data_IF_094112289232
#
_entry.id   IF_094112289232
#
_cell.length_a   1.000
_cell.length_b   1.000
_cell.length_c   1.000
_cell.angle_alpha   90.00
_cell.angle_beta   90.00
_cell.angle_gamma   90.00
#
_symmetry.space_group_name_H-M   'P 1'
#
loop_
_entity.id
_entity.type
_entity.pdbx_description
1 polymer ?
#
# COMPACT_ATOMS: atom_id res chain seq x y z
N UNK A 1 24.25 0.43 -16.62
CA UNK A 1 22.61 1.11 -16.69
C UNK A 1 22.26 0.98 -18.03
N UNK A 2 21.16 -0.26 -17.99
CA UNK A 2 20.42 -1.13 -19.49
C UNK A 2 19.35 -0.45 -19.45
N UNK A 3 18.36 -0.42 -18.50
CA UNK A 3 17.01 -0.18 -18.22
C UNK A 3 16.81 0.94 -17.18
N UNK A 4 16.14 2.14 -17.30
CA UNK A 4 15.46 2.87 -16.26
C UNK A 4 13.95 2.48 -16.14
N UNK A 5 13.73 2.20 -15.00
CA UNK A 5 12.17 1.70 -14.20
C UNK A 5 12.25 2.82 -13.71
N UNK A 6 10.46 3.42 -14.10
CA UNK A 6 9.69 4.36 -13.63
C UNK A 6 8.65 3.56 -12.64
N UNK A 7 8.34 3.46 -11.65
CA UNK A 7 7.46 3.38 -10.61
C UNK A 7 6.10 4.01 -10.12
N UNK A 8 5.53 3.95 -11.04
CA UNK A 8 3.92 5.06 -10.80
C UNK A 8 3.49 4.77 -9.65
N UNK A 9 3.83 3.93 -8.46
CA UNK A 9 3.36 3.98 -7.41
C UNK A 9 3.88 5.04 -6.41
N UNK A 10 4.83 6.25 -7.08
CA UNK A 10 5.11 7.15 -6.55
C UNK A 10 5.66 8.26 -7.58
N UNK A 11 5.76 9.40 -7.58
CA UNK A 11 5.86 10.75 -8.66
C UNK A 11 4.59 11.16 -9.07
N UNK A 12 4.39 11.90 -9.85
CA UNK A 12 3.86 12.72 -10.53
C UNK A 12 4.01 12.59 -12.43
N UNK A 13 3.17 12.66 -13.02
CA UNK A 13 3.37 12.61 -14.57
C UNK A 13 4.55 13.87 -15.23
N UNK A 14 4.95 14.72 -14.04
CA UNK A 14 5.92 15.54 -15.03
C UNK A 14 7.27 15.08 -14.50
N UNK A 15 7.41 14.79 -12.88
CA UNK A 15 8.75 14.05 -12.62
C UNK A 15 9.40 13.33 -13.27
N UNK A 16 8.34 12.22 -13.84
CA UNK A 16 8.49 11.09 -14.88
C UNK A 16 8.90 11.16 -15.95
N UNK A 17 8.05 12.50 -16.32
CA UNK A 17 8.53 12.78 -18.07
C UNK A 17 9.66 13.87 -18.28
N UNK A 18 10.26 14.43 -17.18
CA UNK A 18 11.94 14.95 -16.92
C UNK A 18 13.12 14.14 -16.61
N UNK A 19 12.65 12.86 -15.90
CA UNK A 19 13.14 11.26 -15.79
C UNK A 19 13.32 11.34 -17.53
N UNK A 20 12.64 10.54 -17.78
CA UNK A 20 12.47 10.65 -19.48
C UNK A 20 13.29 11.81 -20.35
N UNK A 21 13.10 12.84 -20.31
CA UNK A 21 13.73 13.35 -21.10
C UNK A 21 15.61 13.90 -20.49
N UNK A 22 15.44 13.68 -19.59
CA UNK A 22 16.85 13.88 -19.00
C UNK A 22 17.80 12.18 -19.32
N UNK A 23 17.17 11.22 -19.43
CA UNK A 23 17.17 9.79 -20.30
C UNK A 23 17.84 9.69 -21.68
N UNK A 24 16.94 10.22 -22.00
CA UNK A 24 16.72 10.27 -23.68
C UNK A 24 18.07 11.79 -24.26
N UNK A 25 18.19 13.13 -23.26
CA UNK A 25 19.25 13.75 -23.59
C UNK A 25 20.47 12.96 -23.46
N UNK A 26 20.91 12.28 -22.65
CA UNK A 26 22.38 11.55 -22.19
C UNK A 26 22.30 10.77 -22.93
N UNK A 27 21.32 9.84 -23.78
CA UNK A 27 21.39 8.73 -24.44
C UNK A 27 21.83 9.36 -25.96
N UNK A 28 21.43 10.63 -26.22
CA UNK A 28 21.92 11.52 -27.90
C UNK A 28 22.94 11.79 -27.28
N UNK A 29 23.51 12.29 -26.05
CA UNK A 29 24.90 12.90 -26.06
C UNK A 29 26.19 11.89 -25.74
N UNK A 30 25.82 10.44 -25.65
CA UNK A 30 26.73 9.78 -24.96
C UNK A 30 27.19 8.47 -26.18
N UNK A 31 25.69 8.57 -27.33
CA UNK A 31 25.56 7.23 -28.31
C UNK A 31 25.01 5.93 -27.40
N UNK A 32 25.28 6.35 -26.23
CA UNK A 32 24.89 4.61 -25.39
C UNK A 32 23.45 4.74 -25.33
N UNK A 33 22.72 3.06 -25.75
CA UNK A 33 21.18 2.83 -25.55
C UNK A 33 21.02 2.30 -24.33
N UNK A 34 19.68 2.69 -23.49
CA UNK A 34 19.08 2.35 -22.68
C UNK A 34 17.27 2.00 -22.86
N UNK A 35 17.02 1.24 -22.16
CA UNK A 35 15.33 0.99 -22.91
C UNK A 35 14.85 2.06 -21.16
N UNK A 36 13.51 2.21 -21.61
CA UNK A 36 12.36 3.12 -20.14
C UNK A 36 11.84 2.01 -19.86
N UNK A 37 11.82 1.31 -18.72
CA UNK A 37 10.50 0.60 -18.01
C UNK A 37 9.29 1.27 -17.11
N UNK A 38 8.12 1.01 -17.53
CA UNK A 38 7.32 1.89 -16.86
C UNK A 38 6.28 0.40 -15.62
N UNK A 39 6.31 1.06 -14.61
CA UNK A 39 5.83 -0.19 -14.13
C UNK A 39 4.62 0.16 -13.26
N UNK A 40 3.90 -0.36 -13.54
CA UNK A 40 2.33 0.17 -13.36
C UNK A 40 2.36 -0.46 -11.63
N UNK A 41 1.54 0.37 -10.99
CA UNK A 41 1.21 0.39 -9.29
C UNK A 41 0.43 -0.79 -9.31
N UNK A 42 -0.47 -1.18 -10.15
CA UNK A 42 -1.47 -2.73 -9.98
C UNK A 42 -2.45 -2.42 -8.97
N UNK A 43 -3.78 -3.79 -8.87
CA UNK A 43 -4.56 -3.26 -8.25
C UNK A 43 -4.01 -3.97 -6.72
N UNK A 44 -4.25 -3.55 -5.52
CA UNK A 44 -3.41 -3.70 -4.19
C UNK A 44 -5.03 -4.03 -2.88
N UNK A 45 -4.40 -3.96 -2.16
CA UNK A 45 -5.47 -4.67 -1.07
C UNK A 45 -4.91 -3.52 0.10
N UNK A 46 -5.24 -2.64 0.42
CA UNK A 46 -4.60 -2.15 1.56
C UNK A 46 -5.73 -2.11 2.44
N UNK A 47 -5.54 -1.79 4.18
CA UNK A 47 -6.13 -1.27 5.18
C UNK A 47 -6.55 -0.20 5.20
N UNK A 48 -7.60 0.67 5.41
CA UNK A 48 -8.16 1.65 5.63
C UNK A 48 -7.76 2.61 6.70
N UNK A 49 -7.68 3.86 6.67
CA UNK A 49 -7.10 4.65 8.32
C UNK A 49 -7.94 4.12 9.24
N UNK A 50 -7.37 3.89 10.39
CA UNK A 50 -7.54 3.67 11.96
C UNK A 50 -8.39 5.13 12.28
N UNK A 51 -8.91 4.61 13.36
CA UNK A 51 -9.53 5.78 13.98
C UNK A 51 -8.66 6.85 14.87
N UNK A 52 -8.66 8.17 14.74
CA UNK A 52 -7.70 9.17 15.09
C UNK A 52 -6.29 9.06 14.71
N UNK A 53 -6.26 8.36 13.86
CA UNK A 53 -4.60 8.01 12.91
C UNK A 53 -3.97 7.49 13.69
N UNK A 54 -3.63 6.86 14.81
CA UNK A 54 -2.77 6.60 16.01
C UNK A 54 -2.78 4.85 15.37
N UNK A 55 -1.31 4.38 15.62
CA UNK A 55 -1.36 2.51 15.51
C UNK A 55 -2.11 2.21 16.52
N UNK A 56 -2.00 0.74 16.16
CA UNK A 56 -3.17 -0.11 16.89
C UNK A 56 -2.20 -1.20 17.14
N UNK A 57 -1.85 -1.75 18.62
CA UNK A 57 -1.30 -2.59 19.19
C UNK A 57 -2.41 -3.77 19.22
N UNK A 58 -1.48 -5.13 18.27
CA UNK A 58 -2.55 -6.58 18.16
C UNK A 58 -1.81 -7.40 18.79
N UNK A 59 -2.47 -8.46 20.07
CA UNK A 59 -2.00 -9.33 20.66
C UNK A 59 -3.01 -10.14 20.49
N UNK A 60 -2.23 -11.80 20.41
CA UNK A 60 -2.06 -13.04 19.80
C UNK A 60 -3.59 -13.29 20.53
N UNK A 61 -4.52 -13.80 20.00
CA UNK A 61 -5.59 -14.50 20.27
C UNK A 61 -6.90 -13.37 20.59
N UNK A 62 -6.42 -12.31 19.99
CA UNK A 62 -7.45 -11.17 20.24
C UNK A 62 -8.47 -11.19 18.94
N UNK A 63 -9.37 -11.33 19.11
CA UNK A 63 -10.31 -11.52 18.01
C UNK A 63 -10.65 -9.90 17.28
N UNK A 64 -9.74 -9.97 16.01
CA UNK A 64 -10.00 -8.80 14.98
C UNK A 64 -11.32 -8.80 14.03
N UNK A 65 -12.00 -8.27 13.70
CA UNK A 65 -12.94 -8.18 12.31
C UNK A 65 -12.49 -7.29 11.43
N UNK A 66 -12.29 -7.56 10.00
CA UNK A 66 -11.73 -6.90 8.74
C UNK A 66 -13.59 -6.85 8.25
N UNK A 67 -14.04 -5.65 7.90
CA UNK A 67 -15.52 -5.70 7.28
C UNK A 67 -15.10 -5.77 5.17
N UNK A 68 -15.95 -6.28 4.97
CA UNK A 68 -15.84 -6.45 3.31
C UNK A 68 -16.14 -5.08 2.97
N UNK A 69 -16.82 -4.40 3.36
CA UNK A 69 -17.72 -3.29 2.94
C UNK A 69 -16.97 -1.74 4.31
N UNK A 70 -16.56 -0.26 3.25
CA UNK A 70 -16.41 0.64 4.03
C UNK A 70 -17.55 1.14 4.71
N UNK A 71 -17.79 1.28 6.01
CA UNK A 71 -18.58 2.41 6.50
C UNK A 71 -17.72 2.49 7.88
N UNK A 72 -17.01 3.89 7.78
CA UNK A 72 -16.09 4.77 9.56
C UNK A 72 -16.58 3.89 10.90
N UNK A 73 -15.79 2.63 11.02
CA UNK A 73 -15.46 2.34 12.25
C UNK A 73 -14.47 0.79 11.85
N UNK A 74 -13.25 0.53 12.02
CA UNK A 74 -13.02 -0.47 12.54
C UNK A 74 -13.23 -1.05 14.00
N UNK A 75 -14.21 -1.15 14.46
CA UNK A 75 -14.80 -1.13 15.46
C UNK A 75 -13.83 -2.49 15.91
N UNK A 76 -12.76 -2.79 16.73
CA UNK A 76 -12.01 -2.31 17.86
C UNK A 76 -12.51 -2.67 18.88
N UNK A 77 -13.78 -2.86 19.33
CA UNK A 77 -14.46 -3.36 20.25
C UNK A 77 -13.31 -4.73 21.03
N UNK A 78 -13.07 -4.81 22.02
CA UNK A 78 -12.53 -5.99 22.67
C UNK A 78 -14.12 -6.48 22.64
N UNK A 79 -13.91 -7.52 22.26
CA UNK A 79 -15.05 -8.63 22.86
C UNK A 79 -15.05 -8.90 24.15
N UNK A 80 -15.92 -8.80 24.92
CA UNK A 80 -15.93 -9.25 26.40
C UNK A 80 -15.57 -11.03 25.85
N UNK A 81 -14.75 -11.17 26.84
CA UNK A 81 -14.03 -12.92 26.74
C UNK A 81 -15.42 -13.67 27.14
N UNK A 82 -15.56 -14.94 26.13
CA UNK A 82 -16.23 -15.67 25.99
C UNK A 82 -17.08 -16.49 27.24
N UNK A 83 -18.27 -15.94 27.19
CA UNK A 83 -18.97 -15.81 28.12
C UNK A 83 -18.88 -17.68 28.73
N UNK A 84 -18.59 -18.26 30.21
CA UNK A 84 -18.42 -19.28 30.42
C UNK A 84 -19.46 -20.00 30.16
N UNK A 85 -20.15 -20.77 29.11
CA UNK A 85 -21.06 -21.81 29.35
C UNK A 85 -21.13 -22.55 30.27
N UNK A 86 -22.11 -21.93 31.69
CA UNK A 86 -22.80 -22.63 32.50
C UNK A 86 -23.06 -23.92 31.91
N UNK A 87 -23.23 -24.97 32.44
CA UNK A 87 -23.61 -26.89 31.94
C UNK A 87 -25.14 -26.65 32.93
N UNK A 88 -25.69 -26.68 32.08
CA UNK A 88 -27.63 -26.89 31.89
C UNK A 88 -27.07 -28.44 32.81
N UNK A 89 -27.74 -27.90 34.09
CA UNK A 89 -27.90 -28.83 35.16
C UNK A 89 -29.72 -29.38 34.61
#
# INVERSE_FOLDING_TARGET
MNVMRLNFSHGDYAEHGQRIQNLRNVMSKTGKKAAILLDTKGPEIRTIKLEGGNDVSLKAGQPSLLPPTNPWSVIMKSLPSPMKASPAT
#
